data_IF_631373586803
#
_entry.id   IF_631373586803
#
_cell.length_a   1.000
_cell.length_b   1.000
_cell.length_c   1.000
_cell.angle_alpha   90.00
_cell.angle_beta   90.00
_cell.angle_gamma   90.00
#
_symmetry.space_group_name_H-M   'P 1'
#
loop_
_entity.id
_entity.type
_entity.pdbx_description
1 polymer ?
#
# COMPACT_ATOMS: atom_id res chain seq x y z
N UNK A 1 11.11 20.08 -2.14
CA UNK A 1 11.42 18.73 -2.71
C UNK A 1 12.06 17.97 -1.97
N UNK A 2 11.82 16.32 -1.54
CA UNK A 2 12.45 15.24 -0.79
C UNK A 2 13.44 14.63 -1.95
N UNK A 3 13.95 14.28 -1.66
CA UNK A 3 14.78 13.31 -2.38
C UNK A 3 14.49 12.04 -1.67
N UNK A 4 14.06 11.00 -3.05
CA UNK A 4 13.05 9.64 -2.50
C UNK A 4 13.86 8.64 -3.14
N UNK A 5 14.56 7.67 -2.44
CA UNK A 5 14.63 6.35 -2.63
C UNK A 5 13.42 5.03 -2.59
N UNK A 6 12.93 4.36 -4.03
CA UNK A 6 12.64 3.76 -4.27
C UNK A 6 12.86 1.91 -4.49
N UNK A 7 12.25 0.96 -3.19
CA UNK A 7 12.36 0.04 -3.15
C UNK A 7 11.66 -0.82 -4.22
N UNK A 8 11.66 -1.48 -5.25
CA UNK A 8 11.00 -2.26 -6.09
C UNK A 8 10.91 -1.70 -7.37
N UNK A 9 11.07 -2.33 -8.33
CA UNK A 9 10.71 -1.57 -9.76
C UNK A 9 10.19 -3.20 -11.01
N UNK A 10 9.07 -3.58 -9.92
CA UNK A 10 8.55 -4.23 -11.06
C UNK A 10 7.15 -3.74 -11.48
N UNK A 11 5.88 -3.80 -11.53
CA UNK A 11 4.65 -3.61 -12.11
C UNK A 11 4.30 -2.15 -11.50
N UNK A 12 4.16 -2.71 -10.14
CA UNK A 12 3.52 -1.61 -9.38
C UNK A 12 4.48 -0.72 -8.96
N UNK A 13 6.04 -0.68 -9.20
CA UNK A 13 6.37 0.64 -9.05
C UNK A 13 6.25 1.27 -9.91
N UNK A 14 5.87 1.54 -10.97
CA UNK A 14 5.26 1.92 -12.21
C UNK A 14 3.99 2.91 -12.50
N UNK A 15 3.22 2.77 -11.89
CA UNK A 15 2.14 3.39 -11.10
C UNK A 15 2.03 4.53 -9.64
N UNK A 16 3.40 3.83 -8.95
CA UNK A 16 3.91 4.01 -7.60
C UNK A 16 4.89 5.75 -8.40
N UNK A 17 5.15 5.52 -9.15
CA UNK A 17 6.38 6.50 -9.84
C UNK A 17 5.41 7.88 -10.46
N UNK A 18 4.48 7.50 -11.38
CA UNK A 18 3.76 8.09 -11.93
C UNK A 18 2.81 9.21 -10.57
N UNK A 19 2.58 8.45 -9.83
CA UNK A 19 1.43 8.99 -8.63
C UNK A 19 2.48 10.14 -8.39
N UNK A 20 3.86 9.62 -7.78
CA UNK A 20 4.50 10.49 -7.14
C UNK A 20 5.21 12.23 -8.06
N UNK A 21 5.16 11.70 -9.47
CA UNK A 21 5.30 12.92 -10.37
C UNK A 21 4.35 13.53 -10.69
N UNK A 22 3.03 13.63 -10.16
CA UNK A 22 1.42 13.93 -9.85
C UNK A 22 1.39 14.79 -8.91
N UNK A 23 1.72 13.97 -7.89
CA UNK A 23 2.03 15.03 -6.65
C UNK A 23 2.74 16.21 -6.77
N UNK A 24 3.98 16.06 -7.51
CA UNK A 24 4.75 17.01 -7.60
C UNK A 24 5.82 17.71 -6.54
N UNK A 25 5.85 16.99 -5.53
CA UNK A 25 6.29 17.20 -4.20
C UNK A 25 8.05 16.88 -4.02
N UNK A 26 8.12 15.87 -4.40
CA UNK A 26 9.37 15.15 -3.91
C UNK A 26 10.12 14.38 -5.88
N UNK A 27 11.38 14.03 -5.10
CA UNK A 27 12.32 13.59 -6.31
C UNK A 27 12.78 12.38 -6.38
N UNK A 28 12.68 11.51 -7.33
CA UNK A 28 13.52 10.11 -7.10
C UNK A 28 14.49 10.23 -7.77
N UNK A 29 15.32 10.01 -6.43
CA UNK A 29 16.92 10.16 -6.84
C UNK A 29 17.21 8.47 -7.26
N UNK A 30 17.07 7.04 -6.94
CA UNK A 30 17.48 6.12 -7.20
C UNK A 30 16.39 5.19 -6.82
N UNK A 31 16.83 3.90 -7.20
CA UNK A 31 15.85 2.33 -7.03
C UNK A 31 16.74 1.35 -6.89
N UNK A 32 16.02 0.86 -5.68
CA UNK A 32 16.70 -0.53 -5.71
C UNK A 32 16.07 -1.66 -5.17
N UNK A 33 16.80 -2.59 -6.18
CA UNK A 33 15.49 -4.14 -6.47
C UNK A 33 16.51 -5.19 -6.66
N UNK A 34 15.96 -6.30 -6.27
CA UNK A 34 17.05 -7.69 -6.24
C UNK A 34 17.17 -8.41 -7.67
N UNK A 35 16.57 -7.52 -8.82
CA UNK A 35 16.74 -7.91 -10.63
C UNK A 35 18.35 -7.32 -10.50
N UNK A 36 18.83 -6.44 -10.22
CA UNK A 36 20.13 -5.04 -10.07
C UNK A 36 21.68 -5.92 -9.13
N UNK A 37 22.22 -6.20 -10.62
CA UNK A 37 23.57 -6.81 -9.81
C UNK A 37 24.54 -6.05 -9.24
N UNK A 38 24.64 -4.94 -9.81
CA UNK A 38 25.55 -3.80 -9.53
C UNK A 38 24.86 -1.80 -9.70
N UNK A 39 25.51 -1.45 -9.37
CA UNK A 39 25.09 0.31 -9.39
C UNK A 39 25.17 0.74 -10.53
N UNK A 40 23.96 1.12 -11.19
CA UNK A 40 24.02 1.47 -12.46
C UNK A 40 23.46 3.30 -12.86
N UNK A 41 23.96 3.96 -13.22
CA UNK A 41 23.79 5.72 -12.93
C UNK A 41 23.06 6.06 -14.40
N UNK A 42 21.87 6.33 -14.91
CA UNK A 42 20.72 6.71 -15.44
C UNK A 42 20.35 8.44 -15.42
N UNK A 43 21.03 8.95 -15.91
CA UNK A 43 20.58 10.46 -15.98
C UNK A 43 21.26 11.06 -14.75
N UNK A 44 20.03 11.43 -14.01
CA UNK A 44 20.22 11.93 -11.93
C UNK A 44 19.22 10.86 -11.62
N UNK A 45 19.38 9.77 -12.12
CA UNK A 45 19.03 8.50 -10.85
C UNK A 45 19.97 7.63 -11.22
N UNK A 46 20.11 6.94 -10.24
CA UNK A 46 20.61 5.60 -9.84
C UNK A 46 19.83 4.30 -9.64
N UNK A 47 20.23 3.33 -9.95
CA UNK A 47 19.66 1.97 -9.69
C UNK A 47 21.11 1.14 -9.43
N UNK A 48 20.46 0.34 -7.97
CA UNK A 48 21.14 -0.72 -7.39
C UNK A 48 20.95 -2.26 -7.03
N UNK A 49 21.73 -3.08 -6.64
CA UNK A 49 20.77 -4.08 -5.65
C UNK A 49 20.27 -3.62 -4.51
N UNK A 50 18.77 -4.40 -4.41
CA UNK A 50 18.47 -4.08 -2.56
C UNK A 50 19.35 -3.92 -1.44
N UNK A 51 20.22 -5.41 -1.84
CA UNK A 51 21.11 -5.59 -0.46
C UNK A 51 22.34 -4.17 -0.25
N UNK A 52 22.35 -3.60 -0.96
CA UNK A 52 22.69 -2.24 -1.15
C UNK A 52 22.48 -1.27 -0.30
N UNK A 53 21.26 -1.28 0.37
CA UNK A 53 20.45 0.00 1.04
C UNK A 53 21.08 0.71 2.02
N UNK A 54 21.64 -0.18 2.66
CA UNK A 54 23.00 0.48 3.75
C UNK A 54 23.49 1.74 3.24
N UNK A 55 23.85 1.51 2.35
CA UNK A 55 25.06 2.79 1.52
C UNK A 55 24.03 3.96 1.39
N UNK A 56 22.96 3.90 1.43
CA UNK A 56 21.86 4.74 0.34
C UNK A 56 21.47 5.34 1.85
N UNK A 57 21.22 4.94 3.15
CA UNK A 57 20.92 5.59 4.00
C UNK A 57 21.17 7.09 4.30
N UNK A 58 22.02 7.77 4.28
CA UNK A 58 22.36 8.83 3.78
C UNK A 58 22.30 10.02 3.05
N UNK A 59 22.01 9.43 2.11
CA UNK A 59 21.69 10.02 0.73
C UNK A 59 20.14 10.40 0.35
N UNK A 60 19.11 9.36 1.04
CA UNK A 60 17.77 9.70 1.02
C UNK A 60 17.66 10.48 1.94
N UNK A 61 16.30 11.92 1.98
CA UNK A 61 15.43 11.87 2.31
C UNK A 61 14.01 10.77 3.25
N UNK A 62 13.79 10.64 1.91
CA UNK A 62 12.50 9.90 2.63
C UNK A 62 12.76 8.39 1.74
N UNK A 63 12.21 7.05 1.87
CA UNK A 63 12.01 6.09 1.12
C UNK A 63 10.40 5.79 1.26
N UNK A 64 10.56 5.15 -0.31
CA UNK A 64 8.98 4.03 -0.57
C UNK A 64 9.21 2.75 -0.90
N UNK A 65 8.43 1.90 -0.41
CA UNK A 65 8.40 0.63 -0.74
C UNK A 65 7.27 0.46 -1.94
N UNK A 66 7.88 0.13 -3.17
CA UNK A 66 6.64 -0.40 -4.19
C UNK A 66 6.48 -1.67 -4.69
N UNK A 67 6.23 -2.21 -3.78
CA UNK A 67 5.79 -3.28 -4.26
C UNK A 67 4.83 -4.25 -3.38
N UNK A 68 3.91 -4.81 -4.66
CA UNK A 68 2.09 -5.08 -4.40
C UNK A 68 2.37 -6.25 -3.52
N UNK A 69 3.09 -7.24 -2.90
CA UNK A 69 2.96 -8.14 -2.08
C UNK A 69 3.16 -7.27 -0.76
N UNK A 70 2.10 -7.86 -0.07
CA UNK A 70 1.76 -7.18 1.21
C UNK A 70 3.06 -7.86 2.38
N UNK A 71 3.72 -9.48 1.78
CA UNK A 71 4.06 -9.76 3.15
C UNK A 71 5.67 -9.07 2.87
N UNK A 72 5.96 -9.26 1.64
CA UNK A 72 7.27 -8.81 0.68
C UNK A 72 7.43 -6.97 1.23
N UNK A 73 6.51 -6.69 1.31
CA UNK A 73 6.87 -5.14 1.56
C UNK A 73 6.84 -4.62 2.89
N UNK A 74 5.86 -5.56 3.90
CA UNK A 74 6.23 -5.10 5.63
C UNK A 74 7.57 -5.83 5.83
N UNK A 75 8.09 -7.05 5.19
CA UNK A 75 9.19 -7.79 5.87
C UNK A 75 10.47 -6.95 5.07
N UNK A 76 10.37 -6.38 3.96
CA UNK A 76 11.15 -5.03 3.42
C UNK A 76 11.63 -3.84 4.61
N UNK A 77 9.95 -3.15 4.93
CA UNK A 77 10.03 -1.95 5.89
C UNK A 77 10.69 -2.97 7.39
N UNK A 78 11.00 -3.99 7.88
CA UNK A 78 11.25 -4.38 8.82
C UNK A 78 12.74 -4.18 8.67
N UNK A 79 13.16 -4.57 7.34
CA UNK A 79 14.92 -4.74 7.18
C UNK A 79 15.38 -3.51 7.28
N UNK A 80 14.56 -2.40 6.38
CA UNK A 80 14.95 -0.84 6.00
C UNK A 80 15.22 -0.12 7.91
N UNK A 81 14.61 -0.99 8.88
CA UNK A 81 14.27 -0.10 10.04
C UNK A 81 14.10 1.62 10.41
N UNK A 82 15.01 1.94 10.77
CA UNK A 82 14.47 3.29 11.35
C UNK A 82 14.68 4.38 9.72
N UNK A 83 13.92 4.45 8.84
CA UNK A 83 14.47 5.13 8.15
C UNK A 83 13.21 6.10 7.84
N UNK A 84 13.03 7.27 7.23
CA UNK A 84 11.46 8.24 7.27
C UNK A 84 11.06 7.47 5.75
N UNK A 85 9.76 7.78 5.63
CA UNK A 85 8.98 6.75 4.87
C UNK A 85 8.29 8.25 4.19
N UNK A 86 7.70 8.46 2.76
CA UNK A 86 7.27 9.06 1.52
C UNK A 86 5.65 8.56 1.84
N UNK A 87 4.63 9.37 1.96
CA UNK A 87 2.94 9.22 2.25
C UNK A 87 3.17 9.74 0.37
N UNK A 88 2.38 8.90 -0.29
CA UNK A 88 2.02 9.49 -2.02
C UNK A 88 0.76 9.70 -2.03
N UNK A 89 -0.20 11.01 -2.43
CA UNK A 89 -1.32 10.89 -2.38
C UNK A 89 -1.77 11.63 -3.47
N UNK A 90 -2.01 10.69 -4.61
CA UNK A 90 -2.44 11.13 -6.05
C UNK A 90 -3.37 12.07 -6.16
N UNK A 91 -3.22 13.07 -6.55
CA UNK A 91 -4.15 14.52 -7.06
C UNK A 91 -5.48 14.53 -6.57
N UNK A 92 -5.83 13.34 -7.39
CA UNK A 92 -7.73 13.08 -7.75
C UNK A 92 -7.56 12.17 -6.94
N UNK A 93 -6.77 11.88 -5.77
CA UNK A 93 -7.60 11.38 -4.94
C UNK A 93 -8.66 12.39 -4.00
N UNK A 94 -9.44 11.69 -3.01
CA UNK A 94 -10.56 12.67 -2.39
C UNK A 94 -10.16 12.21 -0.81
N UNK A 95 -9.64 12.87 -0.02
CA UNK A 95 -8.51 12.59 1.51
C UNK A 95 -9.55 13.45 2.67
N UNK A 96 -10.72 12.71 3.42
CA UNK A 96 -11.14 13.60 4.48
C UNK A 96 -10.05 14.13 5.26
N UNK A 97 -10.36 15.68 5.44
CA UNK A 97 -9.51 15.84 6.69
C UNK A 97 -9.12 15.34 7.84
N UNK A 98 -9.89 14.75 8.56
CA UNK A 98 -9.95 13.76 9.59
C UNK A 98 -9.65 12.64 9.40
N UNK A 99 -9.10 12.37 8.54
CA UNK A 99 -8.59 10.51 8.04
C UNK A 99 -6.96 11.09 7.97
N UNK A 100 -6.57 10.13 8.96
CA UNK A 100 -5.24 9.76 8.72
C UNK A 100 -4.30 8.89 8.07
N UNK A 101 -3.37 9.05 7.43
CA UNK A 101 -2.38 8.08 6.68
C UNK A 101 -0.82 8.37 7.20
N UNK A 102 -0.92 6.96 7.30
CA UNK A 102 0.41 7.01 8.15
C UNK A 102 1.42 6.45 6.97
N UNK A 103 3.16 7.16 7.28
CA UNK A 103 3.85 7.11 6.56
C UNK A 103 4.18 5.36 5.83
N UNK A 104 4.71 5.45 4.59
CA UNK A 104 5.36 4.67 3.41
C UNK A 104 3.56 4.14 2.85
N UNK A 105 2.26 4.89 2.94
CA UNK A 105 1.62 4.29 2.40
C UNK A 105 1.16 5.33 0.72
N UNK A 106 0.48 4.96 -0.27
CA UNK A 106 -0.25 4.96 -1.43
C UNK A 106 -1.27 5.06 -1.62
N UNK A 107 -2.02 6.38 -1.34
CA UNK A 107 -3.42 6.25 -2.14
C UNK A 107 -3.21 6.88 -3.17
N UNK A 108 -3.86 5.77 -4.81
CA UNK A 108 -3.91 6.02 -5.58
C UNK A 108 -4.73 7.17 -6.39
N UNK A 109 -4.80 7.25 -8.05
CA UNK A 109 -6.15 7.99 -8.71
C UNK A 109 -7.78 7.51 -8.16
N UNK A 110 -8.42 8.84 -7.72
CA UNK A 110 -9.42 8.29 -8.18
C UNK A 110 -10.08 7.44 -6.08
N UNK A 111 -9.28 6.95 -5.49
CA UNK A 111 -9.62 6.58 -4.38
C UNK A 111 -10.06 7.49 -3.19
N UNK A 112 -11.46 7.29 -2.45
CA UNK A 112 -12.04 8.06 -1.47
C UNK A 112 -11.53 6.88 0.14
N UNK A 113 -11.19 8.44 0.43
CA UNK A 113 -10.83 7.92 2.26
C UNK A 113 -11.80 9.07 2.93
N UNK A 114 -12.96 8.64 4.19
CA UNK A 114 -14.05 9.09 4.43
C UNK A 114 -13.49 9.73 5.93
N UNK A 115 -14.61 10.26 6.20
CA UNK A 115 -14.06 10.95 7.81
C UNK A 115 -13.29 10.16 8.54
N UNK A 116 -12.52 10.12 9.70
CA UNK A 116 -12.13 9.48 10.73
C UNK A 116 -11.55 7.89 10.65
N UNK A 117 -11.29 7.74 9.24
CA UNK A 117 -10.65 6.44 9.03
C UNK A 117 -9.06 6.52 8.95
N UNK A 118 -8.58 5.39 9.80
CA UNK A 118 -7.39 5.49 9.80
C UNK A 118 -6.63 4.18 8.87
N UNK A 119 -5.43 5.02 8.00
CA UNK A 119 -4.83 4.26 7.23
C UNK A 119 -3.66 3.87 7.25
N UNK A 120 -3.17 2.34 7.96
CA UNK A 120 -2.12 2.30 8.89
C UNK A 120 -0.47 2.49 7.92
N UNK A 121 0.69 2.38 8.27
CA UNK A 121 1.63 2.43 7.61
C UNK A 121 2.11 1.16 6.28
N UNK A 122 2.58 2.14 5.29
CA UNK A 122 2.84 0.97 4.27
C UNK A 122 1.66 0.40 3.55
N UNK A 123 0.68 1.18 3.39
CA UNK A 123 -0.85 0.47 2.85
C UNK A 123 -1.29 0.76 1.38
N UNK A 124 -1.89 0.10 0.63
CA UNK A 124 -1.75 0.28 -0.75
C UNK A 124 -3.35 0.74 -0.67
N UNK A 125 -3.86 1.99 -0.92
CA UNK A 125 -5.62 1.94 -1.03
C UNK A 125 -5.33 2.48 -2.91
N UNK A 126 -5.63 1.80 -3.64
CA UNK A 126 -5.78 1.42 -4.93
C UNK A 126 -6.49 1.80 -5.77
N UNK A 127 -6.47 2.06 -7.28
CA UNK A 127 -7.29 2.85 -7.75
C UNK A 127 -8.78 2.68 -7.77
N UNK A 128 -9.47 4.00 -7.56
CA UNK A 128 -10.65 4.19 -7.25
C UNK A 128 -11.66 3.16 -6.17
N UNK A 129 -10.49 2.61 -5.08
CA UNK A 129 -10.69 1.84 -4.07
C UNK A 129 -11.59 2.78 -2.35
N UNK A 130 -12.50 2.53 -2.34
CA UNK A 130 -13.80 3.36 -1.18
C UNK A 130 -13.21 2.95 -0.06
N UNK A 131 -12.89 3.49 1.13
CA UNK A 131 -12.71 3.82 2.73
C UNK A 131 -13.74 4.77 2.76
N UNK A 132 -14.69 4.18 3.61
CA UNK A 132 -16.08 4.55 4.26
C UNK A 132 -15.50 4.86 5.96
N UNK A 133 -16.63 6.04 6.51
CA UNK A 133 -16.33 6.77 7.71
C UNK A 133 -15.51 5.66 9.07
N UNK A 134 -15.04 5.65 10.13
CA UNK A 134 -14.66 5.39 11.05
C UNK A 134 -13.85 3.97 10.61
N UNK A 135 -13.42 3.59 9.85
CA UNK A 135 -12.86 2.50 9.15
C UNK A 135 -11.30 2.63 9.50
N UNK A 136 -11.08 1.49 9.88
CA UNK A 136 -9.52 1.41 10.72
C UNK A 136 -8.69 0.04 9.90
N UNK A 137 -7.34 0.46 8.86
CA UNK A 137 -7.20 -0.13 8.47
C UNK A 137 -5.16 -0.41 8.72
N UNK A 138 -4.78 -1.58 9.37
CA UNK A 138 -3.88 -1.97 10.15
C UNK A 138 -2.63 -2.06 8.91
N UNK A 139 -1.30 -2.09 9.16
CA UNK A 139 -0.07 -2.00 8.62
C UNK A 139 0.44 -2.88 7.32
N UNK A 140 0.61 -2.58 6.39
CA UNK A 140 0.95 -3.28 5.14
C UNK A 140 -0.04 -4.16 4.15
N UNK A 141 -1.98 -3.40 4.57
CA UNK A 141 -2.71 -4.07 3.73
C UNK A 141 -2.82 -3.44 2.50
N UNK A 142 -3.49 -3.94 1.58
CA UNK A 142 -3.60 -3.75 0.00
C UNK A 142 -5.36 -3.82 0.25
N UNK A 143 -5.75 -2.86 -0.33
CA UNK A 143 -6.88 -2.49 -0.86
C UNK A 143 -7.38 -2.31 -2.06
N UNK A 144 -7.43 -3.58 -2.85
CA UNK A 144 -7.30 -3.51 -4.32
C UNK A 144 -8.01 -2.30 -5.43
N UNK A 145 -7.96 -2.35 -6.54
CA UNK A 145 -8.96 -1.28 -7.54
C UNK A 145 -10.29 -1.62 -7.25
N UNK A 146 -10.83 -0.48 -7.07
CA UNK A 146 -12.23 -0.57 -6.82
C UNK A 146 -12.89 -1.45 -6.08
N UNK A 147 -12.11 -1.83 -5.07
CA UNK A 147 -13.32 -2.01 -3.92
C UNK A 147 -14.00 -1.23 -2.88
N UNK A 148 -14.47 -2.02 -2.14
CA UNK A 148 -15.25 -0.94 -1.21
C UNK A 148 -14.86 -1.44 0.48
N UNK A 149 -14.96 -0.76 0.87
CA UNK A 149 -14.52 -1.13 2.54
C UNK A 149 -15.92 -0.34 3.09
N UNK A 150 -16.78 -0.40 3.52
CA UNK A 150 -18.03 0.16 4.30
C UNK A 150 -17.69 0.72 6.17
N UNK A 151 -18.60 1.49 6.47
CA UNK A 151 -17.94 1.98 7.42
C UNK A 151 -17.80 1.30 9.15
N UNK A 152 -17.14 1.60 9.62
CA UNK A 152 -16.71 0.72 11.09
C UNK A 152 -16.00 -0.19 11.04
N UNK A 153 -15.79 -0.53 9.59
CA UNK A 153 -14.84 -2.07 9.28
C UNK A 153 -13.38 -1.93 10.17
N UNK A 154 -12.55 -2.92 10.40
CA UNK A 154 -10.99 -3.13 10.55
C UNK A 154 -10.51 -4.27 10.27
N UNK A 155 -9.84 -3.58 9.42
CA UNK A 155 -8.47 -4.61 8.29
C UNK A 155 -7.22 -4.92 8.87
N UNK A 156 -7.32 -6.34 9.40
CA UNK A 156 -5.58 -6.59 10.24
C UNK A 156 -4.54 -6.44 9.09
N UNK A 157 -3.28 -6.78 9.70
CA UNK A 157 -1.92 -6.07 8.94
C UNK A 157 -1.97 -7.07 7.72
N UNK A 158 -1.31 -6.77 6.85
CA UNK A 158 -1.37 -7.69 5.54
C UNK A 158 -2.57 -8.39 5.16
N UNK A 159 -3.87 -7.32 5.25
CA UNK A 159 -5.08 -8.21 4.35
C UNK A 159 -4.94 -7.63 3.15
N UNK A 160 -5.43 -8.29 2.75
CA UNK A 160 -5.44 -7.98 0.63
C UNK A 160 -7.17 -8.28 0.86
N UNK A 161 -7.49 -7.05 0.72
CA UNK A 161 -8.76 -6.96 -0.11
C UNK A 161 -8.88 -6.93 -1.76
N UNK A 162 -9.74 -7.90 -2.57
CA UNK A 162 -8.91 -8.27 -3.91
C UNK A 162 -10.02 -7.03 -4.67
N UNK A 163 -9.88 -6.87 -6.08
CA UNK A 163 -10.68 -5.97 -6.81
C UNK A 163 -12.05 -6.45 -6.74
N UNK A 164 -12.51 -5.00 -6.92
CA UNK A 164 -14.32 -4.86 -6.84
C UNK A 164 -14.63 -5.82 -5.31
N UNK A 165 -13.86 -6.17 -4.28
CA UNK A 165 -14.67 -6.52 -3.39
C UNK A 165 -15.66 -5.94 -2.45
N UNK A 166 -16.40 -6.21 -1.96
CA UNK A 166 -17.16 -4.88 -1.08
C UNK A 166 -17.32 -5.90 0.01
N UNK A 167 -16.72 -4.90 1.47
CA UNK A 167 -16.77 -5.47 2.55
C UNK A 167 -18.27 -4.76 3.45
N UNK A 168 -18.61 -5.52 3.95
CA UNK A 168 -20.07 -5.48 5.02
C UNK A 168 -19.86 -4.15 6.35
N UNK A 169 -20.40 -3.21 6.56
CA UNK A 169 -19.99 -2.42 7.60
C UNK A 169 -20.15 -3.44 8.96
N UNK A 170 -19.25 -2.84 10.18
CA UNK A 170 -18.51 -3.38 11.25
C UNK A 170 -17.56 -4.68 11.83
N UNK A 171 -17.19 -5.35 10.36
CA UNK A 171 -16.66 -6.47 10.49
C UNK A 171 -15.07 -6.42 11.00
N UNK A 172 -15.09 -7.23 11.49
CA UNK A 172 -13.18 -7.65 11.64
C UNK A 172 -12.64 -8.24 10.38
N UNK A 173 -11.81 -8.22 9.79
CA UNK A 173 -10.83 -8.80 8.78
C UNK A 173 -9.89 -8.89 9.48
N UNK A 174 -9.42 -10.35 9.60
CA UNK A 174 -8.24 -11.17 10.48
C UNK A 174 -6.95 -11.00 9.85
N UNK A 175 -5.97 -11.06 10.36
CA UNK A 175 -4.54 -10.41 9.53
C UNK A 175 -4.02 -11.56 8.34
N UNK A 176 -3.19 -11.21 7.55
CA UNK A 176 -3.20 -11.77 6.41
C UNK A 176 -4.25 -12.53 5.42
N UNK A 177 -5.26 -12.36 6.09
CA UNK A 177 -6.62 -12.65 5.19
C UNK A 177 -6.92 -12.02 3.78
N UNK A 178 -7.16 -12.91 2.81
CA UNK A 178 -7.16 -12.97 1.22
C UNK A 178 -8.92 -12.60 1.18
N UNK A 179 -9.12 -11.43 0.34
CA UNK A 179 -10.37 -11.18 0.29
C UNK A 179 -10.74 -11.48 -1.65
N UNK A 180 -11.06 -12.33 -1.83
CA UNK A 180 -11.04 -12.59 -3.56
C UNK A 180 -11.46 -11.38 -4.16
N UNK A 181 -11.31 -11.22 -5.36
CA UNK A 181 -12.18 -10.24 -6.61
C UNK A 181 -13.20 -10.28 -6.52
N UNK A 182 -14.16 -9.05 -6.51
CA UNK A 182 -15.29 -9.23 -6.46
C UNK A 182 -16.53 -9.93 -5.46
N UNK A 183 -15.97 -10.70 -4.19
CA UNK A 183 -16.34 -11.28 -3.40
C UNK A 183 -17.13 -9.88 -2.30
N UNK A 184 -18.12 -10.23 -1.62
CA UNK A 184 -19.28 -10.04 -0.57
C UNK A 184 -18.88 -10.40 0.62
N UNK A 185 -17.71 -9.98 1.48
CA UNK A 185 -17.22 -10.16 2.95
C UNK A 185 -19.00 -9.70 3.70
N UNK A 186 -19.63 -10.64 4.18
CA UNK A 186 -20.82 -10.51 5.18
C UNK A 186 -20.77 -10.98 6.33
N UNK A 187 -19.21 -11.31 6.83
CA UNK A 187 -18.66 -11.91 8.50
C UNK A 187 -17.54 -12.07 8.35
N UNK A 188 -16.94 -11.61 9.65
CA UNK A 188 -15.39 -11.74 9.94
C UNK A 188 -15.04 -12.77 9.55
N UNK A 189 -13.61 -12.19 8.95
CA UNK A 189 -12.86 -13.17 9.08
C UNK A 189 -11.42 -13.91 9.76
N UNK A 190 -11.17 -14.70 9.25
CA UNK A 190 -10.26 -15.54 10.25
C UNK A 190 -8.65 -15.07 9.53
N UNK A 191 -7.52 -14.87 10.27
CA UNK A 191 -6.28 -14.28 10.04
C UNK A 191 -5.68 -15.69 9.10
N UNK A 192 -5.25 -15.21 7.98
CA UNK A 192 -4.45 -16.05 7.13
C UNK A 192 -5.17 -16.88 6.32
N UNK A 193 -6.44 -16.49 6.04
CA UNK A 193 -7.39 -17.66 5.42
C UNK A 193 -7.94 -16.86 4.08
N UNK A 194 -8.50 -17.60 3.52
CA UNK A 194 -8.74 -16.84 2.14
C UNK A 194 -10.72 -16.76 1.49
N UNK A 195 -11.21 -16.02 1.42
CA UNK A 195 -12.85 -15.72 1.31
C UNK A 195 -13.41 -15.35 -0.29
N UNK A 196 -13.88 -16.57 -1.25
CA UNK A 196 -14.16 -15.82 -2.07
C UNK A 196 -16.00 -16.21 -2.36
N UNK A 197 -16.22 -15.31 -3.30
CA UNK A 197 -17.88 -15.69 -3.59
C UNK A 197 -18.57 -14.21 -3.10
N UNK A 198 -19.81 -14.45 -3.94
CA UNK A 198 -21.14 -13.77 -3.43
C UNK A 198 -22.14 -14.65 -2.77
N UNK A 199 -22.09 -14.96 -1.12
CA UNK A 199 -21.66 -13.90 -0.13
C UNK A 199 -20.42 -14.62 -0.49
N UNK A 200 -18.91 -13.72 0.77
CA UNK A 200 -17.86 -14.94 0.50
C UNK A 200 -18.16 -15.69 1.12
N UNK A 201 -17.23 -17.17 0.95
CA UNK A 201 -17.21 -17.76 2.19
C UNK A 201 -15.74 -18.65 1.97
N UNK A 202 -14.76 -18.89 3.23
CA UNK A 202 -14.04 -19.48 3.17
C UNK A 202 -13.69 -20.80 2.47
N UNK A 203 -12.36 -20.45 1.54
CA UNK A 203 -11.94 -21.12 0.40
C UNK A 203 -11.25 -22.54 1.34
N UNK A 204 -11.83 -23.84 1.49
CA UNK A 204 -10.97 -25.00 1.77
C UNK A 204 -10.29 -25.30 0.90
N UNK A 205 -9.01 -25.50 1.16
CA UNK A 205 -7.70 -25.80 0.41
C UNK A 205 -7.23 -27.25 0.91
#
# INVERSE_FOLDING_TARGET
MADVIIVGDGGHSKVVRECLEQQGIDTIIGTLDNKYTSYEKNGAQFQAPFDDFERYKKDATLWFIAIGDNKARAEIAAKLGDVAYATIIHPTAIVSKTATIEPGSVIMPLAVIQPDSVIGAHTIINTGAIIEHDVIISEAAHVSPRATVTGGVKIGRGVHVGAAAVVNPGLDLGAYSVIGSGAVVVGDTEAGMTYVGVPARKLDR
#
